data_IF_043550749668
#
_entry.id   IF_043550749668
#
_cell.length_a   1.000
_cell.length_b   1.000
_cell.length_c   1.000
_cell.angle_alpha   90.00
_cell.angle_beta   90.00
_cell.angle_gamma   90.00
#
_symmetry.space_group_name_H-M   'P 1'
#
loop_
_entity.id
_entity.type
_entity.pdbx_description
1 polymer ?
#
# COMPACT_ATOMS: atom_id res chain seq x y z
N UNK A 1 -1.91 8.63 2.31
CA UNK A 1 -1.40 9.61 0.96
C UNK A 1 0.09 8.94 0.16
N UNK A 2 0.41 9.52 -0.72
CA UNK A 2 1.58 9.10 -0.96
C UNK A 2 2.80 9.52 -0.72
N UNK A 3 3.94 9.32 -0.55
CA UNK A 3 5.06 10.19 0.09
C UNK A 3 5.21 11.65 -1.08
N UNK A 4 5.66 11.21 -1.85
CA UNK A 4 5.96 11.96 -3.65
C UNK A 4 5.04 13.20 -3.21
N UNK A 5 3.53 13.03 -3.00
CA UNK A 5 2.32 14.14 -2.85
C UNK A 5 2.36 14.71 -1.83
N UNK A 6 2.84 13.77 -0.32
CA UNK A 6 3.25 14.63 0.93
C UNK A 6 4.36 15.35 1.04
N UNK A 7 5.63 15.30 0.21
CA UNK A 7 6.88 16.26 0.19
C UNK A 7 6.80 17.19 -0.54
N UNK A 8 5.63 17.51 -1.37
CA UNK A 8 5.52 18.67 -2.26
C UNK A 8 7.11 18.93 -2.87
N UNK A 9 7.57 17.76 -3.72
CA UNK A 9 8.84 18.01 -4.33
C UNK A 9 8.71 17.54 -5.92
N UNK A 10 7.13 16.72 -5.98
CA UNK A 10 6.91 16.28 -7.51
C UNK A 10 5.52 17.26 -8.08
N UNK A 11 5.78 17.76 -8.66
CA UNK A 11 3.98 18.39 -9.46
C UNK A 11 3.90 17.20 -10.13
N UNK A 12 3.86 16.19 -10.84
CA UNK A 12 3.91 15.53 -11.23
C UNK A 12 3.22 14.14 -10.25
N UNK A 13 1.53 14.19 -10.86
CA UNK A 13 0.55 13.30 -10.20
C UNK A 13 0.34 12.07 -11.29
N UNK A 14 0.56 10.58 -11.16
CA UNK A 14 0.55 10.01 -11.98
C UNK A 14 -0.40 9.02 -10.94
N UNK A 15 -0.86 7.75 -11.64
CA UNK A 15 -1.95 6.70 -11.34
C UNK A 15 -1.31 6.16 -10.00
N UNK A 16 0.31 6.15 -9.99
CA UNK A 16 1.00 5.48 -8.81
C UNK A 16 0.55 6.09 -7.16
N UNK A 17 -0.05 7.31 -7.24
CA UNK A 17 -0.51 7.50 -5.78
C UNK A 17 -1.68 6.98 -5.13
N UNK A 18 -2.55 6.50 -6.46
CA UNK A 18 -3.83 5.81 -5.90
C UNK A 18 -3.41 4.84 -5.78
N UNK A 19 -2.02 3.76 -6.87
CA UNK A 19 -1.88 2.53 -6.66
C UNK A 19 -1.26 2.43 -4.94
N UNK A 20 -0.58 3.43 -4.43
CA UNK A 20 0.18 3.54 -2.78
C UNK A 20 -1.02 3.57 -2.01
N UNK A 21 -2.52 4.45 -2.85
CA UNK A 21 -3.41 4.59 -1.11
C UNK A 21 -3.94 3.05 -0.98
N UNK A 22 -4.05 2.61 -2.64
CA UNK A 22 -4.55 1.07 -2.75
C UNK A 22 -3.85 0.39 -1.72
N UNK A 23 -2.63 0.00 -1.48
CA UNK A 23 -2.12 -0.70 -0.70
C UNK A 23 -2.45 -0.74 0.42
N UNK A 24 -3.06 0.63 0.85
CA UNK A 24 -3.03 1.15 2.56
C UNK A 24 -4.51 0.21 2.80
N UNK A 25 -5.34 0.62 1.71
CA UNK A 25 -7.00 0.12 1.33
C UNK A 25 -6.57 -1.54 1.51
N UNK A 26 -5.61 -2.08 0.93
CA UNK A 26 -5.79 -3.61 1.46
C UNK A 26 -5.06 -3.53 2.73
N UNK A 27 -4.73 -3.36 3.30
CA UNK A 27 -4.26 -3.83 5.04
C UNK A 27 -5.52 -3.33 5.19
N UNK A 28 -6.22 -1.98 5.47
CA UNK A 28 -7.33 -1.82 5.88
C UNK A 28 -8.84 -3.21 5.89
N UNK A 29 -8.39 -3.51 4.26
CA UNK A 29 -9.63 -4.79 4.03
C UNK A 29 -9.38 -6.29 4.76
N UNK A 30 -7.31 -6.49 5.33
CA UNK A 30 -7.27 -6.99 5.63
C UNK A 30 -7.34 -7.40 7.04
N UNK A 31 -7.05 -5.94 8.14
CA UNK A 31 -7.11 -5.72 9.24
C UNK A 31 -8.70 -5.67 9.92
N UNK A 32 -9.36 -4.99 9.24
CA UNK A 32 -10.83 -4.47 9.53
C UNK A 32 -10.62 -3.07 10.36
N UNK A 33 -8.66 -2.58 10.66
CA UNK A 33 -8.23 -1.85 11.42
C UNK A 33 -8.40 -0.28 10.82
N UNK A 34 -8.72 1.15 11.59
CA UNK A 34 -7.88 2.22 10.85
C UNK A 34 -6.31 2.40 10.55
N UNK A 35 -6.23 3.07 9.80
CA UNK A 35 -4.44 3.00 9.77
C UNK A 35 -3.98 4.56 10.54
N UNK A 36 -2.92 3.99 11.32
CA UNK A 36 -2.06 5.28 11.95
C UNK A 36 -3.09 5.67 12.95
N UNK A 37 -4.63 5.03 13.56
CA UNK A 37 -5.29 5.41 14.72
C UNK A 37 -4.69 6.29 15.24
N UNK A 38 -3.66 6.45 16.31
CA UNK A 38 -3.20 7.15 17.50
C UNK A 38 -2.32 8.04 17.17
N UNK A 39 -1.74 8.47 15.62
CA UNK A 39 -0.91 9.45 15.09
C UNK A 39 -1.25 10.68 14.88
N UNK A 40 -0.63 11.48 15.53
CA UNK A 40 -0.97 12.82 15.14
C UNK A 40 -0.36 13.21 13.69
N UNK A 41 -1.00 13.81 12.97
CA UNK A 41 -0.84 14.03 11.31
C UNK A 41 0.50 14.50 10.99
N UNK A 42 0.82 15.40 11.67
CA UNK A 42 2.34 16.13 11.45
C UNK A 42 3.83 14.69 11.41
N UNK A 43 3.63 13.86 12.59
CA UNK A 43 4.34 12.87 12.81
C UNK A 43 4.00 12.17 11.62
N UNK A 44 2.96 11.73 11.15
CA UNK A 44 2.32 10.32 10.02
C UNK A 44 3.07 10.73 8.75
N UNK A 45 2.95 12.25 8.45
CA UNK A 45 3.50 12.72 7.14
C UNK A 45 5.04 12.86 7.41
N UNK A 46 5.83 13.36 8.49
CA UNK A 46 7.04 12.90 8.37
C UNK A 46 7.49 11.35 8.01
N UNK A 47 6.87 10.54 9.44
CA UNK A 47 7.44 8.79 8.58
C UNK A 47 6.61 8.58 7.56
N UNK A 48 6.02 8.83 6.74
CA UNK A 48 5.52 8.21 5.10
C UNK A 48 6.80 8.85 4.41
N UNK A 49 6.65 10.26 4.53
CA UNK A 49 8.09 10.33 3.86
C UNK A 49 9.34 9.84 3.77
N UNK A 50 9.65 9.95 4.81
CA UNK A 50 11.23 9.52 5.60
C UNK A 50 11.10 7.81 5.48
N UNK A 51 9.94 7.01 5.09
CA UNK A 51 10.04 5.86 5.04
C UNK A 51 9.97 4.75 6.32
N UNK A 52 9.87 5.67 7.17
CA UNK A 52 9.92 4.82 8.64
C UNK A 52 8.84 4.40 9.11
N UNK A 53 7.47 4.89 8.35
CA UNK A 53 6.05 4.26 8.71
C UNK A 53 5.61 3.66 7.60
N UNK A 54 4.96 2.73 7.83
CA UNK A 54 3.61 1.63 7.07
C UNK A 54 3.71 1.35 7.95
N UNK A 55 1.69 0.80 7.72
CA UNK A 55 0.59 -0.18 8.33
C UNK A 55 1.91 -1.65 8.68
N UNK A 56 1.30 -1.76 10.23
CA UNK A 56 2.17 -3.16 10.63
C UNK A 56 1.45 -4.53 9.93
N UNK A 57 1.86 -4.99 9.23
CA UNK A 57 1.60 -6.45 8.53
C UNK A 57 1.63 -7.54 9.55
N UNK A 58 0.31 -8.29 9.84
CA UNK A 58 -0.26 -9.06 10.88
C UNK A 58 0.64 -10.56 10.38
N UNK A 59 1.29 -11.54 11.54
CA UNK A 59 2.11 -12.39 11.11
C UNK A 59 1.38 -13.41 10.60
N UNK A 60 0.19 -13.06 10.63
CA UNK A 60 -0.87 -14.42 10.03
C UNK A 60 -1.21 -13.62 8.24
N UNK A 61 -0.92 -12.79 7.80
CA UNK A 61 -1.08 -12.43 6.39
C UNK A 61 -0.46 -13.78 5.63
N UNK A 62 -1.34 -13.94 4.41
CA UNK A 62 -1.04 -14.56 3.55
C UNK A 62 0.22 -13.77 3.15
N UNK A 63 1.58 -14.74 2.67
CA UNK A 63 2.83 -13.99 1.85
C UNK A 63 2.30 -13.51 0.46
N UNK A 64 1.58 -13.98 -0.16
CA UNK A 64 1.15 -13.30 -1.33
C UNK A 64 0.49 -11.92 -1.52
N UNK A 65 -0.70 -12.24 -0.33
CA UNK A 65 -0.92 -10.73 -0.11
C UNK A 65 -0.52 -9.63 0.53
N UNK A 66 0.76 -10.09 1.09
CA UNK A 66 1.77 -9.24 2.01
C UNK A 66 2.54 -8.78 0.41
N UNK A 67 2.88 -9.55 -0.39
CA UNK A 67 4.19 -9.02 -1.22
C UNK A 67 3.54 -7.88 -1.94
N UNK A 68 1.98 -8.47 -2.47
CA UNK A 68 1.21 -7.48 -3.33
C UNK A 68 0.80 -5.89 -2.76
N UNK A 69 0.43 -6.34 -1.44
CA UNK A 69 0.21 -4.55 -0.73
C UNK A 69 1.41 -4.28 -0.56
N UNK A 70 2.57 -4.95 -0.28
CA UNK A 70 3.60 -4.19 0.26
C UNK A 70 4.48 -3.13 -1.20
N UNK A 71 4.50 -3.97 -2.27
CA UNK A 71 4.20 -3.35 -3.76
C UNK A 71 3.53 -2.14 -3.85
N UNK A 72 2.48 -2.29 -3.71
CA UNK A 72 1.44 -1.02 -3.78
C UNK A 72 1.85 -0.02 -3.12
N UNK A 73 2.55 0.22 -1.65
CA UNK A 73 2.58 1.46 -1.17
C UNK A 73 4.86 1.51 -1.10
N UNK A 74 5.00 0.77 -1.93
CA UNK A 74 6.63 1.37 -2.26
C UNK A 74 6.79 2.99 -1.81
N UNK A 75 8.27 2.79 -1.50
CA UNK A 75 8.79 4.15 -1.46
C UNK A 75 8.63 5.43 -3.29
N UNK A 76 9.10 4.05 -3.69
CA UNK A 76 9.76 4.52 -5.08
C UNK A 76 8.10 4.48 -5.89
N UNK A 77 8.06 5.20 -6.59
CA UNK A 77 6.47 5.06 -7.55
C UNK A 77 6.62 4.27 -8.67
N UNK A 78 8.32 4.15 -9.00
CA UNK A 78 8.21 3.26 -10.11
C UNK A 78 8.35 2.33 -10.09
N UNK A 79 8.51 1.62 -8.69
CA UNK A 79 8.53 0.44 -8.12
C UNK A 79 6.93 -0.23 -7.68
N UNK A 80 5.49 0.18 -7.83
CA UNK A 80 4.85 0.07 -7.42
C UNK A 80 4.09 -0.48 -8.99
N UNK A 81 3.53 -1.62 -8.72
CA UNK A 81 2.53 -2.19 -10.04
C UNK A 81 1.93 -1.28 -10.54
N UNK A 82 1.43 -1.42 -11.70
CA UNK A 82 0.13 -0.79 -12.15
C UNK A 82 -1.21 -1.63 -11.85
N UNK A 83 -2.54 -0.80 -12.10
CA UNK A 83 -3.74 -1.46 -11.62
C UNK A 83 -3.74 -3.03 -12.51
N UNK A 84 -3.23 -2.63 -13.97
CA UNK A 84 -3.52 -4.17 -14.64
C UNK A 84 -2.73 -5.23 -13.91
N UNK A 85 -1.49 -4.85 -13.79
CA UNK A 85 -0.84 -5.87 -12.71
C UNK A 85 -1.44 -6.63 -11.45
N UNK A 86 -1.68 -5.40 -10.57
CA UNK A 86 -2.74 -5.68 -9.40
C UNK A 86 -3.75 -6.57 -9.57
N UNK A 87 -4.80 -5.99 -10.32
CA UNK A 87 -5.91 -7.02 -10.93
C UNK A 87 -4.85 -8.34 -11.63
N UNK A 88 -4.61 -8.48 -12.64
CA UNK A 88 -4.35 -10.00 -12.92
C UNK A 88 -3.44 -10.72 -11.39
N UNK A 89 -2.76 -10.34 -11.05
CA UNK A 89 -2.33 -11.11 -9.56
C UNK A 89 -3.24 -11.40 -8.85
N UNK A 90 -4.30 -10.51 -8.49
CA UNK A 90 -5.53 -10.64 -7.30
C UNK A 90 -6.82 -11.68 -7.73
N UNK A 91 -6.44 -11.97 -9.75
CA UNK A 91 -7.31 -13.04 -10.07
C UNK A 91 -6.52 -14.58 -10.25
N UNK A 92 -5.38 -14.33 -10.09
CA UNK A 92 -4.62 -15.74 -9.73
C UNK A 92 -4.76 -15.79 -8.52
N UNK A 93 -4.47 -15.21 -7.58
CA UNK A 93 -4.72 -15.49 -5.75
C UNK A 93 -5.83 -15.86 -5.79
N UNK A 94 -7.26 -15.03 -6.46
CA UNK A 94 -8.70 -15.73 -5.96
C UNK A 94 -8.99 -16.83 -6.51
N UNK A 95 -8.61 -17.13 -7.75
CA UNK A 95 -8.28 -18.83 -8.58
C UNK A 95 -8.14 -20.08 -7.82
N UNK A 96 -6.69 -19.69 -6.75
CA UNK A 96 -6.16 -20.57 -5.99
C UNK A 96 -6.69 -20.66 -4.87
N UNK A 97 -7.35 -20.16 -4.49
CA UNK A 97 -8.22 -20.11 -3.25
C UNK A 97 -9.59 -21.24 -3.35
N UNK A 98 -10.05 -20.76 -4.69
CA UNK A 98 -10.96 -21.51 -4.96
C UNK A 98 -10.99 -23.07 -5.25
N UNK A 99 -9.72 -23.74 -5.02
CA UNK A 99 -8.84 -24.92 -5.77
C UNK A 99 -8.79 -25.75 -4.46
N UNK A 100 -9.17 -25.10 -3.47
CA UNK A 100 -9.43 -25.75 -2.14
C UNK A 100 -10.70 -26.13 -1.43
#
# INVERSE_FOLDING_TARGET
MAPELLSGKSTMVTEKIDVYSFGIVMWEVLTGDEPYADMHSASLIGGIVNNSLRPRTPTWCDPEWKSLMESCWASNPTERPSFSEISKKLRIMAAAMNLK
#
